data_IF_622215698240
#
_entry.id   IF_622215698240
#
_cell.length_a   1.000
_cell.length_b   1.000
_cell.length_c   1.000
_cell.angle_alpha   90.00
_cell.angle_beta   90.00
_cell.angle_gamma   90.00
#
_symmetry.space_group_name_H-M   'P 1'
#
loop_
_entity.id
_entity.type
_entity.pdbx_description
1 polymer ?
#
# COMPACT_ATOMS: atom_id res chain seq x y z
N UNK A 1 -0.08 3.37 9.63
CA UNK A 1 -1.48 3.08 9.93
C UNK A 1 -2.37 2.97 9.05
N UNK A 2 -2.70 2.22 8.48
CA UNK A 2 -3.13 1.91 6.88
C UNK A 2 -5.01 3.13 7.17
N UNK A 3 -5.78 2.61 8.28
CA UNK A 3 -7.06 3.40 8.28
C UNK A 3 -6.67 4.68 8.34
N UNK A 4 -5.15 5.58 8.60
CA UNK A 4 -5.23 7.21 8.19
C UNK A 4 -5.51 7.81 7.21
N UNK A 5 -5.32 6.69 6.12
CA UNK A 5 -5.13 6.90 4.63
C UNK A 5 -7.30 7.47 4.09
N UNK A 6 -7.67 6.83 5.26
CA UNK A 6 -9.15 6.59 4.98
C UNK A 6 -9.43 7.93 5.67
N UNK A 7 -9.22 7.98 7.09
CA UNK A 7 -10.15 8.76 7.44
C UNK A 7 -8.77 10.98 7.70
N UNK A 8 -7.99 10.61 7.21
CA UNK A 8 -6.88 12.04 7.14
C UNK A 8 -7.02 12.85 5.44
N UNK A 9 -7.33 13.94 5.60
CA UNK A 9 -7.23 14.63 4.60
C UNK A 9 -5.82 15.22 4.52
N UNK A 10 -4.90 14.83 5.72
CA UNK A 10 -3.72 15.89 5.75
C UNK A 10 -3.01 15.44 5.21
N UNK A 11 -2.30 14.70 4.94
CA UNK A 11 -1.30 13.73 4.49
C UNK A 11 -1.75 13.93 2.86
N UNK A 12 -0.49 14.00 2.04
CA UNK A 12 -0.70 13.83 0.24
C UNK A 12 -0.44 12.49 0.07
N UNK A 13 0.53 11.49 0.96
CA UNK A 13 0.94 10.25 0.67
C UNK A 13 1.23 9.68 1.92
N UNK A 14 0.74 8.25 1.80
CA UNK A 14 1.12 7.31 2.47
C UNK A 14 1.37 6.26 2.69
N UNK A 15 2.44 6.00 3.75
CA UNK A 15 3.60 4.85 3.41
C UNK A 15 2.78 3.66 4.78
N UNK A 16 2.64 2.86 3.92
CA UNK A 16 2.08 1.28 5.33
C UNK A 16 2.49 0.66 4.73
N UNK A 17 3.65 0.28 5.97
CA UNK A 17 4.72 -1.15 6.12
C UNK A 17 4.20 -1.86 6.90
N UNK A 18 4.39 -3.66 6.81
CA UNK A 18 3.85 -4.49 7.18
C UNK A 18 2.67 -4.50 8.31
N UNK A 19 1.36 -3.94 7.43
CA UNK A 19 0.38 -3.39 8.19
C UNK A 19 -0.25 -4.71 9.03
N UNK A 20 -0.44 -4.78 10.05
CA UNK A 20 -1.28 -5.67 10.63
C UNK A 20 -2.70 -6.32 10.24
N UNK A 21 -2.66 -6.91 9.22
CA UNK A 21 -3.92 -7.48 8.56
C UNK A 21 -4.31 -8.51 9.63
N UNK A 22 -4.98 -8.45 10.75
CA UNK A 22 -4.57 -9.59 11.39
C UNK A 22 -6.91 -9.46 11.48
N UNK A 23 -7.35 -10.07 12.59
CA UNK A 23 -8.69 -10.37 12.40
C UNK A 23 -9.43 -9.20 12.03
N UNK A 24 -9.95 -8.69 11.62
CA UNK A 24 -10.59 -7.47 10.99
C UNK A 24 -9.81 -6.72 9.45
N UNK A 25 -8.95 -7.45 8.95
CA UNK A 25 -8.76 -6.81 7.40
C UNK A 25 -9.43 -7.06 6.62
N UNK A 26 -10.10 -7.62 6.53
CA UNK A 26 -11.00 -7.96 5.04
C UNK A 26 -11.94 -6.61 5.35
N UNK A 27 -12.28 -5.97 6.52
CA UNK A 27 -13.28 -4.73 6.63
C UNK A 27 -12.66 -3.75 6.05
N UNK A 28 -11.56 -3.52 6.58
CA UNK A 28 -10.47 -2.45 5.86
C UNK A 28 -10.03 -2.19 4.84
N UNK A 29 -9.71 -3.54 4.35
CA UNK A 29 -9.50 -3.63 2.47
C UNK A 29 -10.85 -3.44 1.52
N UNK A 30 -11.74 -3.87 1.83
CA UNK A 30 -13.59 -3.88 1.81
C UNK A 30 -13.46 -2.24 1.79
N UNK A 31 -13.41 -1.31 2.63
CA UNK A 31 -13.48 -0.17 2.70
C UNK A 31 -12.56 0.98 1.77
N UNK A 32 -11.24 0.30 1.79
CA UNK A 32 -10.55 0.89 0.90
C UNK A 32 -10.72 0.82 -0.35
N UNK A 33 -11.38 -0.64 -0.83
CA UNK A 33 -11.93 -0.64 -2.09
C UNK A 33 -13.13 -0.08 -2.30
N UNK A 34 -13.78 0.15 -1.56
CA UNK A 34 -15.54 1.08 -1.77
C UNK A 34 -15.10 2.88 -1.79
N UNK A 35 -13.90 3.35 -1.91
CA UNK A 35 -14.16 4.95 -1.67
C UNK A 35 -14.25 5.42 -3.51
N UNK A 36 -14.55 6.94 -3.08
CA UNK A 36 -14.84 7.62 -4.03
C UNK A 36 -13.63 8.14 -5.18
N UNK A 37 -13.29 7.73 -6.43
CA UNK A 37 -12.08 8.09 -6.47
C UNK A 37 -11.92 9.29 -6.68
N UNK A 38 -12.48 10.34 -6.69
CA UNK A 38 -12.26 11.97 -6.51
C UNK A 38 -12.17 12.18 -5.64
N UNK A 39 -12.66 11.93 -4.31
CA UNK A 39 -11.97 12.23 -3.05
C UNK A 39 -10.62 12.06 -2.60
N UNK A 40 -9.89 10.99 -3.39
CA UNK A 40 -8.29 10.57 -3.28
C UNK A 40 -7.36 10.58 -4.25
N UNK A 41 -7.85 11.17 -5.05
CA UNK A 41 -7.18 11.73 -6.14
C UNK A 41 -5.98 12.41 -6.29
N UNK A 42 -5.58 12.92 -5.16
CA UNK A 42 -4.54 13.94 -4.58
C UNK A 42 -3.51 12.82 -3.41
N UNK A 43 -4.01 11.69 -3.03
CA UNK A 43 -3.13 10.84 -2.00
C UNK A 43 -2.75 9.88 -2.88
N UNK A 44 -1.87 9.60 -2.56
CA UNK A 44 -0.87 8.37 -2.67
C UNK A 44 -0.98 7.14 -1.67
N UNK A 45 -1.15 5.84 -1.94
CA UNK A 45 -1.13 4.93 -0.69
C UNK A 45 0.20 3.92 -1.54
N UNK A 46 1.01 3.48 -0.59
CA UNK A 46 2.18 2.68 -0.74
C UNK A 46 1.88 1.63 0.62
N UNK A 47 1.86 0.37 0.01
CA UNK A 47 1.47 -0.77 0.98
C UNK A 47 2.86 -1.83 0.73
N UNK A 48 3.59 -1.60 2.18
CA UNK A 48 4.67 -1.84 1.94
C UNK A 48 5.18 -3.53 2.32
N UNK A 49 5.46 -4.30 2.02
CA UNK A 49 5.23 -5.98 2.83
C UNK A 49 6.79 -6.61 2.66
N UNK A 50 7.02 -6.97 3.55
CA UNK A 50 8.51 -7.95 3.02
C UNK A 50 7.98 -9.78 3.27
N UNK A 51 8.24 -10.55 2.19
CA UNK A 51 7.95 -11.26 1.63
C UNK A 51 9.25 -12.51 2.95
N UNK A 52 8.55 -13.36 3.84
CA UNK A 52 9.44 -14.37 4.19
C UNK A 52 10.26 -15.52 3.06
N UNK A 53 11.01 -15.96 3.83
CA UNK A 53 12.07 -16.80 3.00
C UNK A 53 11.17 -18.05 2.61
N UNK A 54 11.48 -18.80 0.79
CA UNK A 54 10.66 -20.25 0.74
C UNK A 54 11.09 -21.27 2.06
N UNK A 55 10.19 -21.46 2.65
CA UNK A 55 10.48 -22.62 3.79
C UNK A 55 9.63 -21.73 5.25
N UNK A 56 9.62 -21.02 5.57
CA UNK A 56 9.23 -20.16 7.03
C UNK A 56 7.71 -21.09 6.46
N UNK A 57 7.15 -21.46 8.07
CA UNK A 57 5.27 -21.73 8.33
C UNK A 57 4.80 -20.49 8.47
N UNK A 58 4.90 -19.59 8.51
CA UNK A 58 4.72 -17.95 8.22
C UNK A 58 3.87 -17.71 6.91
N UNK A 59 4.56 -18.70 5.96
CA UNK A 59 4.13 -18.44 4.60
C UNK A 59 2.27 -18.39 3.82
N UNK A 60 1.81 -19.56 4.69
CA UNK A 60 0.15 -19.82 4.38
C UNK A 60 -0.78 -19.15 4.56
N UNK A 61 -0.76 -17.87 5.45
CA UNK A 61 -1.48 -16.63 5.96
C UNK A 61 -1.11 -16.05 5.71
N UNK A 62 0.55 -15.55 5.47
CA UNK A 62 0.81 -14.28 4.57
C UNK A 62 0.68 -14.13 3.01
N UNK A 63 0.64 -15.22 2.28
CA UNK A 63 0.52 -15.61 0.91
C UNK A 63 -1.10 -14.91 0.95
N UNK A 64 -2.35 -15.16 1.49
CA UNK A 64 -3.23 -15.28 1.24
C UNK A 64 -4.06 -13.55 1.59
N UNK A 65 -2.84 -12.88 2.55
CA UNK A 65 -2.88 -11.55 2.83
C UNK A 65 -2.48 -10.64 1.67
N UNK A 66 -1.44 -11.54 1.12
CA UNK A 66 -1.01 -10.33 -0.10
C UNK A 66 -1.56 -10.81 -1.27
N UNK A 67 -2.29 -11.74 -1.79
CA UNK A 67 -3.56 -11.65 -2.28
C UNK A 67 -4.08 -10.68 -2.27
N UNK A 68 -4.51 -10.59 -1.14
CA UNK A 68 -5.66 -9.75 -1.21
C UNK A 68 -5.45 -8.11 -1.28
N UNK A 69 -4.14 -7.77 -0.85
CA UNK A 69 -3.59 -6.61 -1.35
C UNK A 69 -3.41 -6.09 -2.49
N UNK A 70 -2.78 -7.30 -3.14
CA UNK A 70 -2.80 -6.98 -4.47
C UNK A 70 -4.05 -6.65 -5.40
N UNK A 71 -5.05 -7.41 -4.97
CA UNK A 71 -6.05 -7.03 -5.72
C UNK A 71 -6.90 -5.65 -4.98
N UNK A 72 -6.94 -5.56 -3.75
CA UNK A 72 -7.48 -3.90 -2.99
C UNK A 72 -6.17 -3.46 -3.75
N UNK A 73 -4.87 -3.27 -4.52
CA UNK A 73 -4.25 -2.17 -4.98
C UNK A 73 -4.72 -2.13 -6.78
N UNK A 74 -5.51 -3.33 -7.03
CA UNK A 74 -5.26 -3.23 -8.73
C UNK A 74 -6.71 -2.64 -8.88
N UNK A 75 -7.45 -2.73 -7.75
CA UNK A 75 -9.12 -2.03 -7.66
C UNK A 75 -8.82 -0.66 -7.27
N UNK A 76 -7.74 -0.33 -6.65
CA UNK A 76 -7.50 1.06 -6.34
C UNK A 76 -7.31 2.02 -7.81
N UNK A 77 -5.98 1.39 -8.55
CA UNK A 77 -5.25 1.90 -9.81
C UNK A 77 -6.24 2.03 -10.67
N UNK A 78 -7.20 0.92 -10.97
CA UNK A 78 -8.25 0.65 -12.36
C UNK A 78 -9.33 2.13 -11.93
N UNK A 79 -9.36 2.44 -10.18
CA UNK A 79 -10.57 3.31 -9.93
C UNK A 79 -8.98 4.99 -10.48
N UNK A 80 -8.32 5.07 -11.13
CA UNK A 80 -7.33 6.04 -11.02
C UNK A 80 -7.07 6.42 -9.64
N UNK A 81 -6.78 6.02 -8.54
CA UNK A 81 -6.22 6.32 -7.18
C UNK A 81 -4.97 5.59 -7.65
N UNK A 82 -3.64 6.98 -7.38
CA UNK A 82 -2.52 6.33 -7.22
C UNK A 82 -1.90 5.41 -6.11
N UNK A 83 -1.88 3.85 -6.50
CA UNK A 83 -1.92 3.39 -5.10
C UNK A 83 -0.43 2.43 -5.79
N UNK A 84 0.31 1.84 -4.63
CA UNK A 84 1.51 0.86 -4.86
C UNK A 84 1.83 -0.30 -4.19
N UNK A 85 2.11 -1.49 -4.44
CA UNK A 85 3.05 -1.97 -3.79
C UNK A 85 4.84 -2.29 -4.00
N UNK A 86 4.64 -2.33 -2.91
CA UNK A 86 6.60 -2.28 -2.81
C UNK A 86 7.10 -3.52 -2.00
N UNK A 87 7.72 -4.83 -2.62
CA UNK A 87 7.92 -5.79 -1.67
C UNK A 87 9.48 -5.55 -1.50
N UNK A 88 9.84 -6.06 0.05
CA UNK A 88 11.00 -6.24 0.42
C UNK A 88 11.69 -7.38 0.65
N UNK A 89 11.45 -8.42 -0.60
CA UNK A 89 11.93 -10.04 -0.71
C UNK A 89 12.92 -10.19 0.71
N UNK A 90 12.45 -12.00 1.59
CA UNK A 90 13.78 -12.03 2.33
C UNK A 90 13.32 -10.97 3.91
N UNK A 91 12.76 -10.52 3.90
CA UNK A 91 12.65 -9.23 5.17
C UNK A 91 11.87 -9.70 6.48
N UNK A 92 11.96 -10.35 7.31
CA UNK A 92 11.37 -10.39 8.40
C UNK A 92 10.84 -8.95 8.84
N UNK A 93 9.65 -9.47 9.58
CA UNK A 93 9.18 -7.99 10.35
C UNK A 93 10.17 -6.85 10.93
N UNK A 94 11.28 -7.52 11.63
CA UNK A 94 12.12 -6.29 11.97
C UNK A 94 12.74 -5.64 10.79
N UNK A 95 13.48 -6.67 10.53
CA UNK A 95 14.64 -5.85 8.99
C UNK A 95 13.50 -5.12 8.27
N UNK A 96 12.16 -5.53 8.26
CA UNK A 96 11.74 -4.58 7.34
C UNK A 96 11.41 -3.34 7.58
N UNK A 97 11.14 -2.77 8.97
CA UNK A 97 11.01 -1.47 9.43
C UNK A 97 12.09 -0.28 9.13
N UNK A 98 12.99 -1.10 9.37
CA UNK A 98 14.35 -0.21 8.35
C UNK A 98 14.50 0.10 6.92
N UNK A 99 14.12 -0.98 6.23
CA UNK A 99 14.31 -1.09 5.07
C UNK A 99 12.74 0.28 4.51
N UNK A 100 11.47 -0.23 4.57
CA UNK A 100 10.64 0.66 4.53
C UNK A 100 10.78 1.94 5.20
N UNK A 101 11.14 2.21 6.00
CA UNK A 101 11.26 3.41 6.35
C UNK A 101 12.42 4.08 5.47
N UNK A 102 13.53 4.12 5.20
CA UNK A 102 14.64 4.24 3.98
C UNK A 102 13.85 4.50 2.74
N UNK A 103 13.18 3.22 2.06
CA UNK A 103 12.82 3.35 1.15
C UNK A 103 11.18 4.68 1.44
N UNK A 104 10.53 4.78 1.86
CA UNK A 104 9.71 6.11 2.39
C UNK A 104 10.49 7.39 1.52
N UNK A 105 11.92 7.43 2.77
CA UNK A 105 12.58 8.72 3.04
C UNK A 105 13.10 9.11 1.32
N UNK A 106 13.56 8.13 0.63
CA UNK A 106 14.07 8.10 -0.90
C UNK A 106 12.88 8.40 -1.76
N UNK A 107 11.80 7.96 -1.78
CA UNK A 107 10.52 8.36 -2.70
C UNK A 107 10.09 9.77 -2.19
N UNK A 108 10.38 10.31 -1.15
CA UNK A 108 9.76 11.34 -0.71
C UNK A 108 10.14 12.80 -0.76
N UNK A 109 11.67 12.02 -1.16
CA UNK A 109 12.55 12.99 -1.53
C UNK A 109 13.19 13.33 -2.88
N UNK A 110 12.05 12.32 -3.59
CA UNK A 110 12.51 12.71 -5.36
C UNK A 110 13.00 11.74 -5.77
N UNK A 111 14.18 11.41 -5.17
CA UNK A 111 15.35 10.64 -5.87
C UNK A 111 15.02 9.63 -6.62
N UNK A 112 13.48 9.06 -6.80
CA UNK A 112 12.99 7.79 -7.16
C UNK A 112 11.38 8.37 -8.47
N UNK A 113 11.79 9.86 -8.29
CA UNK A 113 10.83 10.31 -9.54
C UNK A 113 10.58 10.34 -10.74
N UNK A 114 10.56 9.15 -10.85
CA UNK A 114 9.68 8.47 -12.35
C UNK A 114 7.96 9.64 -12.26
N UNK A 115 7.69 10.18 -13.29
CA UNK A 115 6.73 11.30 -13.00
C UNK A 115 5.49 10.03 -12.94
N UNK A 116 4.36 10.61 -11.74
CA UNK A 116 3.74 10.07 -11.61
C UNK A 116 2.32 10.89 -11.86
N UNK A 117 2.02 10.41 -13.20
CA UNK A 117 0.90 11.00 -13.68
C UNK A 117 -0.22 11.47 -12.63
N UNK A 118 -0.83 12.56 -12.60
CA UNK A 118 -2.33 12.84 -11.84
C UNK A 118 -2.91 12.19 -12.17
N UNK A 119 -4.41 12.23 -11.33
CA UNK A 119 -5.90 11.32 -11.81
C UNK A 119 -5.93 11.44 -13.85
N UNK A 120 -5.82 10.50 -14.12
CA UNK A 120 -6.65 10.29 -15.35
C UNK A 120 -8.04 10.76 -15.45
N UNK A 121 -8.13 11.87 -16.35
CA UNK A 121 -9.58 12.54 -16.05
C UNK A 121 -10.01 11.64 -16.96
N UNK A 122 -11.12 11.23 -16.74
CA UNK A 122 -12.08 10.39 -17.28
C UNK A 122 -13.50 11.46 -17.81
N UNK A 123 -12.68 11.27 -19.41
CA UNK A 123 -13.08 12.02 -20.33
C UNK A 123 -14.81 12.02 -20.29
N UNK A 124 -15.37 13.26 -20.14
CA UNK A 124 -16.95 13.18 -20.52
C UNK A 124 -16.64 12.18 -21.54
#
# INVERSE_FOLDING_TARGET
MLDTWLSSSYFRTYYSASPSLGRGHDALLSRITAVEPSQYCARRLMIMEGSATPGDNRETHAAGVLTKIHATLATLEDKGVTAAFWDFPNLGHGPMFNASFHGALLDISGENAGNTAGCHALSR
#
